data_IF_324352636412
#
_entry.id   IF_324352636412
#
_cell.length_a   1.000
_cell.length_b   1.000
_cell.length_c   1.000
_cell.angle_alpha   90.00
_cell.angle_beta   90.00
_cell.angle_gamma   90.00
#
_symmetry.space_group_name_H-M   'P 1'
#
loop_
_entity.id
_entity.type
_entity.pdbx_description
1 polymer ?
#
# COMPACT_ATOMS: atom_id res chain seq x y z
N UNK A 1 -4.93 -5.14 19.54
CA UNK A 1 -3.57 -6.40 18.64
C UNK A 1 -3.42 -5.38 17.79
N UNK A 2 -1.67 -5.35 17.43
CA UNK A 2 -1.13 -4.93 16.35
C UNK A 2 -0.98 -5.89 15.39
N UNK A 3 -1.25 -6.19 14.32
CA UNK A 3 -0.40 -7.22 13.12
C UNK A 3 0.61 -6.13 12.22
N UNK A 4 1.60 -6.02 12.23
CA UNK A 4 2.42 -5.84 11.45
C UNK A 4 2.15 -6.31 9.77
N UNK A 5 1.60 -6.05 8.90
CA UNK A 5 1.45 -7.17 7.38
C UNK A 5 2.66 -7.82 6.87
N UNK A 6 3.30 -7.93 6.13
CA UNK A 6 4.13 -8.19 5.15
C UNK A 6 3.98 -6.98 4.61
N UNK A 7 5.05 -5.99 4.60
CA UNK A 7 5.82 -5.01 3.75
C UNK A 7 5.54 -4.99 2.48
N UNK A 8 6.08 -6.18 1.73
CA UNK A 8 6.02 -6.75 0.59
C UNK A 8 5.37 -7.97 0.11
N UNK A 9 4.69 -8.40 -0.89
CA UNK A 9 4.20 -9.74 -1.22
C UNK A 9 4.51 -9.82 -2.21
N UNK A 10 4.89 -10.63 -3.38
CA UNK A 10 4.65 -11.02 -4.37
C UNK A 10 5.45 -12.18 -5.24
N UNK A 11 4.21 -12.64 -6.07
CA UNK A 11 4.36 -13.64 -7.14
C UNK A 11 4.75 -13.09 -8.11
N UNK A 12 5.69 -13.42 -9.32
CA UNK A 12 6.09 -13.09 -10.86
C UNK A 12 6.62 -14.32 -11.48
N UNK A 13 6.11 -14.58 -12.49
CA UNK A 13 6.13 -15.53 -13.44
C UNK A 13 6.60 -14.70 -14.49
N UNK A 14 7.73 -15.32 -15.19
CA UNK A 14 8.55 -14.92 -16.07
C UNK A 14 9.42 -13.60 -16.36
N UNK A 15 9.05 -12.82 -14.90
CA UNK A 15 10.49 -11.93 -14.39
C UNK A 15 10.80 -11.67 -13.29
N UNK A 16 11.02 -10.14 -12.91
CA UNK A 16 12.17 -9.96 -11.62
C UNK A 16 11.14 -9.00 -10.67
N UNK A 17 11.31 -9.38 -9.32
CA UNK A 17 11.32 -8.11 -8.66
C UNK A 17 12.41 -7.84 -7.89
N UNK A 18 12.87 -6.66 -7.81
CA UNK A 18 13.74 -6.46 -7.17
C UNK A 18 13.88 -4.90 -6.44
N UNK A 19 13.96 -5.12 -5.18
CA UNK A 19 13.81 -3.62 -4.17
C UNK A 19 15.25 -3.37 -3.44
N UNK A 20 15.85 -2.27 -3.33
CA UNK A 20 16.60 -1.70 -1.95
C UNK A 20 16.52 -2.00 -1.07
N UNK A 21 15.99 -0.66 -0.37
CA UNK A 21 15.63 -1.17 1.04
C UNK A 21 14.01 -1.01 1.49
N UNK A 22 13.75 -2.04 2.51
CA UNK A 22 12.67 -2.51 2.62
C UNK A 22 12.15 -2.31 4.29
N UNK A 23 11.47 -1.13 4.54
CA UNK A 23 11.06 -0.71 6.11
C UNK A 23 9.70 -0.56 6.48
N UNK A 24 9.38 -1.60 7.43
CA UNK A 24 7.64 -1.31 8.07
C UNK A 24 7.82 -1.19 9.35
N UNK A 25 7.16 0.08 10.29
CA UNK A 25 7.05 0.01 11.18
C UNK A 25 5.77 0.10 11.71
N UNK A 26 5.32 -0.58 13.13
CA UNK A 26 3.35 -0.42 13.36
C UNK A 26 3.99 -0.71 14.58
N UNK A 27 2.74 0.90 14.95
CA UNK A 27 3.11 0.96 16.44
C UNK A 27 1.48 1.54 16.81
N UNK A 28 0.88 1.03 18.34
CA UNK A 28 0.15 1.61 18.94
C UNK A 28 -0.21 1.93 20.04
N UNK A 29 -0.43 2.91 20.92
CA UNK A 29 -0.51 3.37 21.73
C UNK A 29 -2.10 4.45 22.33
N UNK A 30 -2.41 3.50 23.86
CA UNK A 30 -4.16 4.31 23.95
C UNK A 30 -4.33 4.33 22.99
N UNK A 31 -5.55 5.21 22.28
CA UNK A 31 -6.59 5.55 21.57
C UNK A 31 -6.01 5.74 19.97
N UNK A 32 -4.96 5.45 19.83
CA UNK A 32 -4.34 5.37 18.50
C UNK A 32 -3.07 3.93 17.52
N UNK A 33 -3.65 3.88 16.38
CA UNK A 33 -2.46 2.82 15.80
C UNK A 33 -2.32 3.10 14.40
N UNK A 34 -0.97 2.91 14.28
CA UNK A 34 -0.01 3.62 13.08
C UNK A 34 0.46 2.64 12.72
N UNK A 35 0.73 2.53 11.37
CA UNK A 35 1.27 1.79 10.54
C UNK A 35 1.95 2.35 9.64
N UNK A 36 3.14 2.37 8.80
CA UNK A 36 3.96 2.59 8.09
C UNK A 36 4.83 1.87 7.08
N UNK A 37 4.95 1.66 5.96
CA UNK A 37 6.16 0.78 5.02
C UNK A 37 6.83 1.75 3.77
N UNK A 38 8.19 1.32 3.73
CA UNK A 38 8.35 2.46 2.67
C UNK A 38 9.58 0.88 1.42
N UNK A 39 9.54 0.86 0.77
CA UNK A 39 10.41 0.06 -0.07
C UNK A 39 10.55 1.46 -1.41
N UNK A 40 12.18 0.81 -1.38
CA UNK A 40 13.18 2.28 -1.99
C UNK A 40 13.92 1.30 -3.63
N UNK A 41 13.85 1.83 -4.56
CA UNK A 41 14.98 1.48 -5.76
C UNK A 41 13.70 0.03 -6.33
N UNK A 42 12.63 0.21 -6.35
CA UNK A 42 11.93 -0.24 -6.96
C UNK A 42 11.60 -0.66 -8.18
N UNK A 43 12.13 -2.17 -9.07
CA UNK A 43 12.49 -2.64 -10.63
C UNK A 43 11.75 -3.81 -10.41
N UNK A 44 10.25 -3.43 -10.95
CA UNK A 44 10.03 -4.95 -11.56
C UNK A 44 9.64 -4.94 -13.32
N UNK A 45 10.08 -6.34 -13.62
CA UNK A 45 9.90 -6.45 -14.92
C UNK A 45 9.11 -7.70 -14.96
N UNK A 46 7.86 -7.48 -15.68
CA UNK A 46 7.12 -8.32 -15.85
C UNK A 46 6.18 -7.63 -17.31
N UNK A 47 5.80 -9.46 -17.99
CA UNK A 47 4.98 -9.24 -19.36
C UNK A 47 5.16 -8.19 -20.06
N UNK A 48 6.80 -7.72 -20.47
CA UNK A 48 7.23 -6.42 -21.38
C UNK A 48 6.98 -5.41 -20.47
N UNK A 49 6.72 -5.16 -19.72
CA UNK A 49 6.45 -4.05 -18.56
C UNK A 49 7.93 -3.57 -17.45
N UNK A 50 8.30 -2.47 -17.51
CA UNK A 50 9.25 -2.10 -16.47
C UNK A 50 8.66 -1.11 -15.99
N UNK A 51 8.29 -1.69 -14.25
CA UNK A 51 7.95 -0.39 -13.31
C UNK A 51 8.83 -0.26 -12.21
N UNK A 52 9.07 0.92 -12.27
CA UNK A 52 10.26 1.38 -11.67
C UNK A 52 10.04 2.85 -10.27
N UNK A 53 10.36 2.79 -9.61
CA UNK A 53 10.11 3.30 -8.53
C UNK A 53 11.14 3.84 -7.67
N UNK A 54 11.86 5.05 -7.18
CA UNK A 54 12.85 4.97 -6.34
C UNK A 54 12.58 5.28 -4.93
N UNK A 55 10.78 5.21 -4.34
CA UNK A 55 10.68 5.44 -2.80
C UNK A 55 8.64 5.13 -3.56
N UNK A 56 8.40 4.17 -3.20
CA UNK A 56 6.99 4.05 -2.33
C UNK A 56 7.31 3.97 -1.12
N UNK A 57 6.19 5.14 -0.42
CA UNK A 57 5.80 4.90 1.02
C UNK A 57 4.63 5.28 1.26
N UNK A 58 3.86 4.62 2.41
CA UNK A 58 2.70 4.68 2.63
C UNK A 58 2.53 4.68 4.22
N UNK A 59 1.84 5.59 4.75
CA UNK A 59 0.75 5.30 6.19
C UNK A 59 -0.38 4.97 6.05
N UNK A 60 -1.11 4.33 7.22
CA UNK A 60 -1.90 3.86 7.69
C UNK A 60 -2.10 4.62 9.69
N UNK A 61 -3.32 5.24 9.58
CA UNK A 61 -3.58 5.38 11.25
C UNK A 61 -4.89 4.96 11.73
N UNK A 62 -5.43 4.72 12.76
CA UNK A 62 -6.63 4.71 13.62
C UNK A 62 -6.52 5.52 14.48
N UNK A 63 -7.49 6.32 15.06
CA UNK A 63 -7.48 7.01 16.38
C UNK A 63 -9.02 6.81 16.62
N UNK A 64 -9.46 6.43 17.95
CA UNK A 64 -10.69 6.55 18.43
C UNK A 64 -10.64 8.37 19.08
N UNK A 65 -12.11 8.68 18.38
CA UNK A 65 -13.04 9.86 18.98
C UNK A 65 -13.88 10.07 19.78
N UNK A 66 -14.35 10.80 20.06
CA UNK A 66 -16.10 10.99 20.57
C UNK A 66 -16.83 10.03 19.59
N UNK A 67 -16.85 10.76 18.31
CA UNK A 67 -17.82 9.71 17.47
C UNK A 67 -17.61 8.27 17.03
N UNK A 68 -16.38 7.78 17.58
CA UNK A 68 -16.03 6.27 17.41
C UNK A 68 -14.33 6.34 16.24
N UNK A 69 -14.37 4.98 15.98
CA UNK A 69 -13.25 5.22 15.15
C UNK A 69 -12.79 5.73 13.78
N UNK A 70 -12.41 6.67 13.76
CA UNK A 70 -11.64 7.09 12.50
C UNK A 70 -9.91 6.63 12.04
N UNK A 71 -10.44 6.22 10.64
CA UNK A 71 -9.01 5.55 10.14
C UNK A 71 -8.68 5.99 8.58
N UNK A 72 -7.23 7.06 8.40
CA UNK A 72 -7.04 7.50 7.39
C UNK A 72 -5.46 6.61 6.61
N UNK A 73 -5.16 6.95 5.04
CA UNK A 73 -4.29 6.62 4.70
C UNK A 73 -3.73 7.73 4.28
N UNK A 74 -2.41 7.86 3.91
CA UNK A 74 -1.17 8.58 3.18
C UNK A 74 -0.08 7.81 2.42
N UNK A 75 -0.24 8.46 1.21
CA UNK A 75 0.72 7.84 0.06
C UNK A 75 1.65 8.91 -0.16
N UNK A 76 3.05 8.73 -0.51
CA UNK A 76 3.94 9.06 -1.54
C UNK A 76 5.41 8.45 -1.54
N UNK A 77 5.54 8.89 -3.33
CA UNK A 77 6.18 8.22 -3.96
C UNK A 77 6.21 9.06 -5.42
N UNK A 78 7.16 7.92 -6.39
CA UNK A 78 6.97 8.08 -7.84
C UNK A 78 6.83 7.24 -8.58
N UNK A 79 6.33 6.72 -10.05
CA UNK A 79 6.47 5.92 -10.59
C UNK A 79 6.32 5.98 -12.09
N UNK A 80 7.22 5.16 -12.66
CA UNK A 80 7.51 5.26 -14.01
C UNK A 80 7.33 3.95 -14.56
N UNK A 81 6.41 3.39 -15.80
CA UNK A 81 6.20 2.76 -16.38
C UNK A 81 6.95 2.63 -17.89
N UNK A 82 8.18 1.60 -18.25
CA UNK A 82 8.59 1.68 -19.52
C UNK A 82 9.44 3.03 -20.22
N UNK A 83 10.19 3.83 -18.61
CA UNK A 83 10.55 4.87 -18.54
C UNK A 83 9.35 5.98 -18.80
N UNK A 84 8.23 6.20 -18.89
CA UNK A 84 7.50 6.79 -18.67
C UNK A 84 6.76 7.04 -17.22
N UNK A 85 7.14 8.94 -16.86
CA UNK A 85 6.75 9.04 -15.55
C UNK A 85 5.02 9.08 -15.45
N UNK A 86 4.57 8.52 -14.48
CA UNK A 86 2.85 8.28 -14.10
C UNK A 86 2.75 9.42 -13.39
N UNK A 87 1.61 10.10 -13.24
CA UNK A 87 1.12 11.30 -12.70
C UNK A 87 0.65 11.18 -11.13
N UNK A 88 1.07 10.80 -10.42
CA UNK A 88 0.18 10.58 -8.84
C UNK A 88 -0.70 11.61 -8.53
N UNK A 89 -1.91 11.49 -8.33
CA UNK A 89 -2.96 12.37 -8.10
C UNK A 89 -3.28 12.73 -6.22
N UNK A 90 -2.81 11.91 -5.79
CA UNK A 90 -3.27 11.89 -4.08
C UNK A 90 -4.19 10.90 -3.65
N UNK A 91 -5.00 11.30 -4.92
CA UNK A 91 -6.71 10.19 -4.78
C UNK A 91 -6.11 8.75 -4.20
N UNK A 92 -7.11 8.49 -3.25
CA UNK A 92 -7.01 7.06 -2.60
C UNK A 92 -7.52 6.12 -4.27
N UNK A 93 -6.96 5.07 -4.01
CA UNK A 93 -7.29 3.90 -5.08
C UNK A 93 -7.39 4.31 -6.61
N UNK A 94 -5.99 5.22 -7.06
CA UNK A 94 -5.78 5.67 -8.36
C UNK A 94 -5.56 4.22 -9.28
N UNK A 95 -5.93 3.78 -10.19
CA UNK A 95 -5.95 2.76 -11.22
C UNK A 95 -4.74 3.40 -12.39
N UNK A 96 -4.28 2.67 -12.94
CA UNK A 96 -2.89 2.90 -13.46
C UNK A 96 -3.20 1.72 -14.80
N UNK A 97 -3.34 1.37 -16.13
CA UNK A 97 -3.71 0.47 -16.95
C UNK A 97 -2.06 0.33 -17.32
N UNK A 98 -1.38 -1.03 -17.56
CA UNK A 98 -0.88 -1.15 -18.29
C UNK A 98 -0.62 -1.60 -19.70
N UNK A 99 0.17 -1.15 -20.38
CA UNK A 99 -0.15 -1.48 -21.92
C UNK A 99 -0.66 -2.21 -22.46
N UNK A 100 -0.03 -3.96 -22.48
CA UNK A 100 -0.34 -4.83 -22.89
C UNK A 100 -1.35 -5.23 -21.34
N UNK A 101 -1.65 -5.66 -20.73
CA UNK A 101 -2.53 -6.16 -19.83
C UNK A 101 -2.15 -6.02 -18.10
N UNK A 102 -3.23 -5.70 -17.57
CA UNK A 102 -2.76 -5.67 -15.81
C UNK A 102 -2.88 -4.03 -15.79
N UNK A 103 -2.24 -3.67 -14.70
CA UNK A 103 -3.28 -2.77 -14.05
C UNK A 103 -2.48 -2.17 -12.64
N UNK A 104 -1.74 -1.08 -12.09
CA UNK A 104 -1.16 -1.08 -10.60
C UNK A 104 -2.51 -0.23 -10.33
N UNK A 105 -2.55 -0.09 -9.18
CA UNK A 105 -3.83 0.44 -8.05
C UNK A 105 -2.50 1.31 -7.48
N UNK A 106 -2.45 2.54 -7.52
CA UNK A 106 -2.05 3.38 -6.90
C UNK A 106 -2.30 4.33 -5.04
N UNK A 107 -1.54 3.76 -4.32
CA UNK A 107 -2.40 4.45 -3.23
C UNK A 107 -3.77 3.72 -2.53
N UNK A 108 -3.97 2.18 -3.23
CA UNK A 108 -4.55 1.63 -2.17
C UNK A 108 -5.10 1.36 -0.79
N UNK A 109 -6.07 2.02 -0.85
CA UNK A 109 -6.93 1.98 1.00
C UNK A 109 -7.86 1.52 0.88
N UNK A 110 -8.22 0.06 1.54
CA UNK A 110 -9.40 -0.25 1.80
C UNK A 110 -9.47 -0.25 3.67
N UNK A 111 -10.64 0.66 3.47
CA UNK A 111 -10.99 0.81 4.93
C UNK A 111 -12.42 -0.16 5.15
N UNK A 112 -12.54 -0.72 6.61
CA UNK A 112 -13.35 -1.82 7.31
C UNK A 112 -13.63 -2.05 8.79
N UNK A 113 -14.74 -2.09 8.71
CA UNK A 113 -15.55 -2.07 10.54
C UNK A 113 -16.82 -1.87 10.13
N UNK A 114 -16.49 -0.93 11.54
CA UNK A 114 -18.18 -0.55 12.38
C UNK A 114 -18.50 -0.63 13.77
N UNK A 115 -19.40 0.41 14.19
CA UNK A 115 -19.29 0.31 15.75
C UNK A 115 -18.23 1.07 16.13
N UNK A 116 -17.80 0.10 17.25
CA UNK A 116 -16.97 0.68 18.03
C UNK A 116 -15.18 0.40 17.51
N UNK A 117 -15.12 -0.53 16.14
CA UNK A 117 -13.90 -1.26 15.27
C UNK A 117 -14.10 -0.78 14.05
N UNK A 118 -12.42 -0.32 13.75
CA UNK A 118 -12.17 0.30 12.28
C UNK A 118 -10.89 -0.45 11.89
N UNK A 119 -10.54 -0.54 10.42
CA UNK A 119 -9.17 -0.93 10.49
C UNK A 119 -9.38 -0.65 8.90
N UNK A 120 -7.81 -0.36 8.48
CA UNK A 120 -7.47 0.32 7.23
C UNK A 120 -6.18 -0.25 6.52
N UNK A 121 -6.14 -0.86 5.64
CA UNK A 121 -5.19 -1.43 4.57
C UNK A 121 -4.79 -0.37 3.74
N UNK A 122 -3.26 -0.12 3.34
CA UNK A 122 -2.88 0.65 2.50
C UNK A 122 -1.81 0.29 1.43
N UNK A 123 -1.83 0.30 0.45
CA UNK A 123 -0.80 -0.28 -0.15
C UNK A 123 -0.36 0.58 -0.91
N UNK A 124 1.02 0.70 -1.03
CA UNK A 124 1.52 1.59 -2.36
C UNK A 124 1.56 1.48 -3.58
N UNK A 125 1.27 0.38 -3.95
CA UNK A 125 1.20 -0.08 -5.10
C UNK A 125 1.14 -1.78 -4.87
N UNK A 126 -0.37 -1.87 -5.45
CA UNK A 126 -0.82 -3.17 -5.83
C UNK A 126 -0.86 -3.12 -7.64
N UNK A 127 0.21 -4.38 -7.78
CA UNK A 127 0.24 -4.09 -9.06
C UNK A 127 -0.16 -6.00 -9.83
N UNK A 128 -0.91 -6.29 -10.48
CA UNK A 128 -1.64 -7.30 -11.17
C UNK A 128 -1.57 -7.25 -12.36
N UNK A 129 -0.69 -8.58 -12.82
CA UNK A 129 -0.89 -8.78 -14.33
C UNK A 129 -1.33 -10.08 -14.28
N UNK A 130 -3.12 -10.52 -15.28
CA UNK A 130 -3.40 -11.60 -15.03
C UNK A 130 -2.27 -12.84 -15.14
N UNK A 131 -2.17 -14.20 -14.50
CA UNK A 131 -1.46 -15.35 -15.09
C UNK A 131 0.04 -14.79 -14.60
N UNK A 132 0.67 -13.41 -15.10
CA UNK A 132 2.01 -13.25 -14.69
C UNK A 132 2.57 -12.58 -13.56
N UNK A 133 1.91 -11.54 -12.43
CA UNK A 133 2.22 -11.13 -11.08
C UNK A 133 0.94 -10.74 -10.44
N UNK A 134 1.12 -10.74 -9.18
CA UNK A 134 0.26 -10.39 -8.15
C UNK A 134 1.74 -9.51 -7.00
N UNK A 135 1.64 -8.22 -6.92
CA UNK A 135 2.58 -8.08 -6.18
C UNK A 135 1.99 -7.18 -5.24
N UNK A 136 2.15 -7.28 -3.83
CA UNK A 136 1.91 -5.72 -3.04
C UNK A 136 3.15 -5.12 -2.63
N UNK A 137 3.62 -4.11 -2.83
CA UNK A 137 4.64 -2.98 -2.94
C UNK A 137 4.56 -2.02 -1.45
N UNK A 138 4.72 -2.10 -0.54
CA UNK A 138 4.82 -1.53 0.37
C UNK A 138 3.59 -1.40 1.09
N UNK A 139 3.17 -1.65 2.35
CA UNK A 139 1.98 -2.22 2.91
C UNK A 139 1.74 -2.05 4.71
N UNK A 140 0.56 -1.13 4.71
CA UNK A 140 0.87 -1.11 5.93
C UNK A 140 -0.90 -0.85 6.59
N UNK A 141 -1.17 -1.67 7.75
CA UNK A 141 -2.20 -2.14 8.36
C UNK A 141 -2.67 -1.31 9.63
N UNK A 142 -3.69 -0.67 10.08
CA UNK A 142 -3.82 -0.32 11.32
C UNK A 142 -5.10 -0.63 11.22
N UNK A 143 -5.43 -0.96 13.15
CA UNK A 143 -6.84 -1.08 13.66
C UNK A 143 -6.46 -0.72 14.52
N UNK A 144 -7.79 -0.46 14.79
CA UNK A 144 -8.59 0.17 16.69
C UNK A 144 -9.89 -0.56 17.50
N UNK A 145 -10.14 -0.67 18.41
CA UNK A 145 -11.09 -0.95 18.97
C UNK A 145 -11.58 -0.40 20.13
N UNK A 146 -12.06 1.21 20.07
CA UNK A 146 -12.79 2.06 20.93
C UNK A 146 -13.71 1.66 22.19
N UNK A 147 -13.61 2.17 23.36
CA UNK A 147 -14.53 1.93 24.41
C UNK A 147 -15.67 2.76 23.98
N UNK A 148 -16.91 1.59 24.17
CA UNK A 148 -18.45 2.02 23.63
C UNK A 148 -18.34 3.65 24.73
N UNK A 149 -18.96 5.28 24.01
CA UNK A 149 -19.07 5.72 24.69
C UNK A 149 -20.40 5.93 25.36
#
# INVERSE_FOLDING_TARGET
MIIAPPLASANVLGGALRTGLLNANTQGAGEQSRSQAIAENLNLMVDGNTITSNIVAESSQCTCTTGGPICEGSFFGNLSINGVPIAITGQPNQRVNLPVRGFITINEQIITGGGVFQQIKTKGLNIFVPGDANADISSADSKIVCSPQ
#
